data_IF_950828874956
#
_entry.id   IF_950828874956
#
_cell.length_a   1.000
_cell.length_b   1.000
_cell.length_c   1.000
_cell.angle_alpha   90.00
_cell.angle_beta   90.00
_cell.angle_gamma   90.00
#
_symmetry.space_group_name_H-M   'P 1'
#
loop_
_entity.id
_entity.type
_entity.pdbx_description
1 polymer ?
#
# COMPACT_ATOMS: atom_id res chain seq x y z
N UNK A 1 38.17 22.35 -38.07
CA UNK A 1 37.00 22.49 -37.27
C UNK A 1 35.88 20.91 -37.90
N UNK A 2 35.82 21.00 -39.06
CA UNK A 2 35.24 20.55 -39.88
C UNK A 2 36.08 18.83 -40.06
N UNK A 3 37.38 18.95 -40.06
CA UNK A 3 38.22 17.55 -40.12
C UNK A 3 37.85 16.50 -38.96
N UNK A 4 37.89 17.39 -37.85
CA UNK A 4 37.66 16.65 -36.46
C UNK A 4 36.33 15.96 -36.36
N UNK A 5 35.34 16.76 -36.97
CA UNK A 5 33.96 16.10 -37.29
C UNK A 5 33.97 14.77 -38.01
N UNK A 6 34.46 15.03 -39.27
CA UNK A 6 34.88 14.06 -40.22
C UNK A 6 35.51 12.43 -39.12
N UNK A 7 36.75 12.57 -38.89
CA UNK A 7 37.64 11.90 -37.84
C UNK A 7 36.34 11.24 -36.89
N UNK A 8 35.63 11.37 -36.44
CA UNK A 8 34.94 10.90 -35.31
C UNK A 8 33.72 10.22 -35.68
N UNK A 9 33.03 10.76 -36.87
CA UNK A 9 32.25 9.50 -37.51
C UNK A 9 32.54 8.72 -38.30
N UNK A 10 33.48 8.97 -38.96
CA UNK A 10 34.39 7.68 -39.39
C UNK A 10 34.66 6.66 -38.78
N UNK A 11 35.40 7.17 -37.58
CA UNK A 11 35.69 6.30 -36.16
C UNK A 11 34.56 5.23 -35.52
N UNK A 12 33.30 6.10 -35.83
CA UNK A 12 31.68 5.80 -34.53
C UNK A 12 31.70 4.24 -36.17
N UNK A 13 32.18 4.52 -37.58
CA UNK A 13 31.29 3.94 -38.24
C UNK A 13 32.24 2.37 -38.23
N UNK A 14 33.59 3.01 -38.37
CA UNK A 14 34.83 1.80 -38.08
C UNK A 14 34.67 0.64 -36.53
N UNK A 15 33.89 1.03 -35.99
CA UNK A 15 33.59 0.54 -34.46
C UNK A 15 32.40 0.17 -33.87
N UNK A 16 31.39 0.78 -35.05
CA UNK A 16 29.80 0.66 -34.74
C UNK A 16 29.67 -1.04 -34.32
N UNK A 17 30.23 -2.13 -34.64
CA UNK A 17 29.63 -3.61 -34.65
C UNK A 17 30.21 -3.10 -33.03
N UNK A 18 31.49 -3.34 -32.87
CA UNK A 18 32.09 -3.18 -31.49
C UNK A 18 31.32 -2.33 -30.12
N UNK A 19 30.66 -1.29 -30.59
CA UNK A 19 29.70 -0.52 -29.53
C UNK A 19 28.42 -1.22 -29.59
N UNK A 20 27.73 -1.68 -30.09
CA UNK A 20 26.70 -2.81 -30.32
C UNK A 20 26.68 -4.22 -29.38
N UNK A 21 28.31 -4.44 -29.54
CA UNK A 21 28.52 -5.56 -29.00
C UNK A 21 27.88 -5.51 -27.17
N UNK A 22 28.83 -4.35 -27.07
CA UNK A 22 29.04 -3.50 -25.81
C UNK A 22 28.00 -3.43 -25.30
N UNK A 23 26.73 -2.65 -25.88
CA UNK A 23 25.62 -2.35 -25.61
C UNK A 23 24.65 -3.39 -25.40
N UNK A 24 24.63 -4.47 -25.75
CA UNK A 24 24.24 -6.10 -26.04
C UNK A 24 24.44 -6.31 -24.24
N UNK A 25 25.96 -6.35 -24.47
CA UNK A 25 26.66 -7.45 -22.89
C UNK A 25 26.23 -5.97 -21.80
N UNK A 26 26.45 -5.21 -21.92
CA UNK A 26 25.37 -4.09 -20.63
C UNK A 26 24.03 -3.95 -20.58
N UNK A 27 23.69 -4.16 -21.33
CA UNK A 27 21.93 -4.75 -21.43
C UNK A 27 21.98 -5.77 -20.75
N UNK A 28 22.33 -6.93 -20.90
CA UNK A 28 22.19 -8.12 -20.61
C UNK A 28 22.85 -8.58 -19.30
N UNK A 29 23.65 -7.55 -18.56
CA UNK A 29 24.61 -7.86 -17.48
C UNK A 29 23.94 -6.57 -16.62
N UNK A 30 23.08 -6.00 -17.09
CA UNK A 30 22.12 -4.99 -16.33
C UNK A 30 21.53 -5.66 -15.08
N UNK A 31 22.11 -4.77 -13.95
CA UNK A 31 21.00 -5.59 -12.70
C UNK A 31 19.78 -5.49 -12.89
N UNK A 32 18.86 -6.41 -13.34
CA UNK A 32 17.42 -6.29 -12.81
C UNK A 32 17.07 -5.78 -11.46
N UNK A 33 17.50 -4.33 -10.97
CA UNK A 33 16.52 -4.07 -10.08
C UNK A 33 14.43 -4.49 -10.22
N UNK A 34 14.70 -6.17 -9.38
CA UNK A 34 13.35 -6.35 -8.80
C UNK A 34 12.70 -5.21 -7.62
N UNK A 35 11.80 -3.94 -8.77
CA UNK A 35 10.93 -3.42 -7.26
C UNK A 35 9.69 -4.64 -7.41
N UNK A 36 9.87 -5.20 -6.19
CA UNK A 36 9.16 -5.89 -5.39
C UNK A 36 8.24 -4.60 -5.12
N UNK A 37 6.62 -4.35 -6.48
CA UNK A 37 5.75 -3.56 -5.46
C UNK A 37 5.56 -4.49 -4.42
N UNK A 38 5.72 -3.91 -3.58
CA UNK A 38 4.73 -4.03 -2.34
C UNK A 38 3.68 -3.59 -2.15
N UNK A 39 2.20 -3.86 -2.57
CA UNK A 39 1.17 -3.20 -2.82
C UNK A 39 1.34 -3.13 -1.45
N UNK A 40 0.47 -1.59 -1.02
CA UNK A 40 0.04 -1.24 0.21
C UNK A 40 -1.10 -1.41 0.21
N UNK A 41 -1.64 -2.73 1.56
CA UNK A 41 -2.43 -3.03 1.53
C UNK A 41 -3.26 -2.90 3.09
N UNK A 42 -4.27 -1.59 2.55
CA UNK A 42 -5.48 -1.26 3.47
C UNK A 42 -6.05 -2.30 3.65
N UNK A 43 -6.33 -3.02 4.79
CA UNK A 43 -7.89 -3.31 5.04
C UNK A 43 -9.02 -2.55 5.39
N UNK A 44 -9.75 -2.96 4.43
CA UNK A 44 -11.49 -1.93 5.19
C UNK A 44 -12.11 -2.71 5.63
N UNK A 45 -12.44 -2.06 6.83
CA UNK A 45 -13.87 -3.24 7.81
C UNK A 45 -15.05 -1.92 8.28
N UNK A 46 -15.71 -2.92 7.75
CA UNK A 46 -16.94 -2.37 7.67
C UNK A 46 -17.90 -2.13 9.40
N UNK A 47 -18.44 -1.16 9.24
CA UNK A 47 -19.40 -0.94 11.01
C UNK A 47 -20.51 -0.15 9.86
N UNK A 48 -21.85 -1.37 9.75
CA UNK A 48 -23.05 -1.17 9.48
C UNK A 48 -24.00 -1.25 10.06
N UNK A 49 -25.12 -0.57 10.01
CA UNK A 49 -25.92 -0.57 10.86
C UNK A 49 -26.10 -0.39 12.54
N UNK A 50 -27.18 -0.37 12.72
CA UNK A 50 -27.00 -1.16 13.93
C UNK A 50 -26.04 -1.63 15.21
N UNK A 51 -25.32 -1.11 16.04
CA UNK A 51 -24.25 -1.81 16.97
C UNK A 51 -24.70 -2.80 18.18
N UNK A 52 -25.36 -3.79 17.48
CA UNK A 52 -25.45 -4.99 18.66
C UNK A 52 -24.33 -6.00 19.28
N UNK A 53 -23.72 -5.93 18.47
CA UNK A 53 -22.55 -7.05 19.07
C UNK A 53 -20.98 -6.33 18.05
N UNK A 54 -20.08 -7.01 19.09
CA UNK A 54 -18.32 -6.44 18.98
C UNK A 54 -17.43 -7.08 18.08
N UNK A 55 -18.19 -8.78 18.44
CA UNK A 55 -17.67 -9.61 17.76
C UNK A 55 -16.73 -10.15 16.75
N UNK A 56 -17.58 -9.33 15.60
CA UNK A 56 -17.29 -9.37 14.09
C UNK A 56 -16.14 -8.48 13.91
N UNK A 57 -15.83 -7.67 14.30
CA UNK A 57 -15.60 -6.06 14.05
C UNK A 57 -14.42 -6.36 14.61
N UNK A 58 -14.19 -6.53 15.93
CA UNK A 58 -13.15 -7.23 17.01
C UNK A 58 -12.52 -8.08 16.37
N UNK A 59 -12.78 -9.57 15.67
CA UNK A 59 -11.90 -10.46 15.15
C UNK A 59 -11.14 -9.70 13.68
N UNK A 60 -12.08 -8.64 12.74
CA UNK A 60 -11.42 -8.45 12.02
C UNK A 60 -10.57 -7.35 11.87
N UNK A 61 -10.71 -6.69 13.21
CA UNK A 61 -9.60 -5.82 13.79
C UNK A 61 -8.17 -6.69 14.14
N UNK A 62 -8.43 -7.67 15.08
CA UNK A 62 -7.26 -8.77 15.29
C UNK A 62 -6.69 -9.19 14.28
N UNK A 63 -7.30 -9.61 12.92
CA UNK A 63 -6.89 -10.09 11.62
C UNK A 63 -6.19 -8.84 11.20
N UNK A 64 -6.47 -8.02 11.51
CA UNK A 64 -5.56 -6.76 10.76
C UNK A 64 -4.23 -6.53 11.40
N UNK A 65 -4.53 -6.62 12.69
CA UNK A 65 -3.39 -6.32 13.49
C UNK A 65 -2.32 -7.44 13.58
N UNK A 66 -2.73 -8.69 13.48
CA UNK A 66 -1.57 -10.05 13.28
C UNK A 66 -1.32 -9.86 11.88
N UNK A 67 -1.60 -9.40 10.81
CA UNK A 67 -1.24 -9.09 9.23
C UNK A 67 0.13 -8.64 9.04
N UNK A 68 1.06 -8.61 8.78
CA UNK A 68 2.42 -8.19 8.30
C UNK A 68 2.19 -7.42 7.22
N UNK A 69 1.30 -8.69 6.37
CA UNK A 69 0.64 -7.73 4.80
C UNK A 69 0.08 -6.38 5.02
N UNK A 70 -0.81 -6.46 6.07
CA UNK A 70 -2.26 -5.10 6.31
C UNK A 70 -0.88 -3.75 6.89
N UNK A 71 -0.61 -3.15 5.94
CA UNK A 71 0.46 -1.40 6.23
C UNK A 71 -1.15 -0.39 7.05
N UNK A 72 -2.18 -0.52 6.96
CA UNK A 72 -3.20 0.13 8.15
C UNK A 72 -5.06 -0.62 7.73
N UNK A 73 -5.47 0.48 8.16
CA UNK A 73 -7.04 -0.18 8.44
C UNK A 73 -7.76 1.22 8.44
N UNK A 74 -8.77 0.94 7.33
CA UNK A 74 -9.92 1.85 6.88
C UNK A 74 -10.95 1.58 7.57
N UNK A 75 -11.62 2.39 8.81
CA UNK A 75 -13.13 1.95 9.49
C UNK A 75 -13.61 2.77 8.68
N UNK A 76 -14.93 1.70 7.66
CA UNK A 76 -15.64 2.39 6.97
C UNK A 76 -16.91 2.50 8.07
N UNK A 77 -18.03 3.47 8.31
CA UNK A 77 -19.12 3.64 9.28
C UNK A 77 -19.99 4.01 8.19
N UNK A 78 -21.10 3.26 8.93
CA UNK A 78 -22.47 3.78 8.46
C UNK A 78 -23.31 3.34 9.30
N UNK A 79 -23.28 3.89 10.55
CA UNK A 79 -24.10 3.40 11.76
C UNK A 79 -24.61 4.19 12.46
N UNK A 80 -26.25 4.07 13.37
CA UNK A 80 -26.87 5.24 14.03
C UNK A 80 -26.37 4.93 15.09
N UNK A 81 -25.55 4.24 15.83
CA UNK A 81 -25.17 3.37 16.82
C UNK A 81 -25.73 2.53 17.24
N UNK A 82 -25.38 2.18 18.83
CA UNK A 82 -25.89 1.13 19.11
C UNK A 82 -25.98 0.71 20.54
N UNK A 83 -25.80 -0.52 20.97
CA UNK A 83 -25.16 -0.95 22.03
C UNK A 83 -24.20 -0.57 22.94
N UNK A 84 -24.25 0.29 24.21
CA UNK A 84 -23.07 1.03 25.05
C UNK A 84 -21.72 -0.39 25.23
N UNK A 85 -22.02 -1.50 25.99
CA UNK A 85 -21.47 -2.14 25.77
C UNK A 85 -20.47 -2.58 24.48
N UNK A 86 -20.77 -3.54 23.37
CA UNK A 86 -20.17 -3.60 22.00
C UNK A 86 -19.51 -2.32 21.65
N UNK A 87 -20.33 -0.94 22.09
CA UNK A 87 -19.89 -0.16 20.78
C UNK A 87 -17.99 0.69 22.00
N UNK A 88 -18.34 0.39 23.22
CA UNK A 88 -17.12 0.51 24.39
C UNK A 88 -16.03 -0.51 24.15
N UNK A 89 -16.32 -2.03 23.42
CA UNK A 89 -15.43 -3.05 23.23
C UNK A 89 -14.63 -2.44 21.80
N UNK A 90 -15.55 -2.11 20.75
CA UNK A 90 -14.72 -1.61 19.42
C UNK A 90 -13.89 -0.52 19.54
N UNK A 91 -14.33 0.61 20.52
CA UNK A 91 -13.28 1.74 20.62
C UNK A 91 -12.06 1.17 21.62
N UNK A 92 -11.71 0.34 22.15
CA UNK A 92 -10.74 -0.11 23.14
C UNK A 92 -10.00 -1.23 21.72
N UNK A 93 -10.52 -2.11 21.22
CA UNK A 93 -10.12 -2.36 19.69
C UNK A 93 -9.80 -1.76 18.92
N UNK A 94 -10.13 -0.71 18.65
CA UNK A 94 -9.28 0.49 17.73
C UNK A 94 -8.40 1.08 18.30
N UNK A 95 -8.10 1.47 19.71
CA UNK A 95 -7.64 1.75 20.58
C UNK A 95 -6.22 1.48 20.46
N UNK A 96 -6.35 0.22 20.66
CA UNK A 96 -5.26 -0.94 20.12
C UNK A 96 -4.40 -1.26 19.08
N UNK A 97 -5.29 -1.61 17.87
CA UNK A 97 -4.68 -1.52 16.81
C UNK A 97 -4.11 -0.48 16.52
N UNK A 98 -4.16 0.95 16.64
CA UNK A 98 -3.86 2.20 16.76
C UNK A 98 -2.54 2.36 16.99
N UNK A 99 -1.83 2.12 17.98
CA UNK A 99 -0.17 1.76 18.17
C UNK A 99 0.50 0.70 17.88
N UNK A 100 0.21 0.23 16.77
CA UNK A 100 0.84 -1.29 15.73
C UNK A 100 0.37 -0.19 14.18
N UNK A 101 -0.67 -0.01 14.22
CA UNK A 101 -0.75 0.16 12.58
C UNK A 101 -1.78 1.73 12.26
N UNK A 102 -2.05 2.42 11.29
CA UNK A 102 -2.65 3.94 11.23
C UNK A 102 -3.78 3.17 11.24
N UNK A 103 -4.68 3.94 11.33
CA UNK A 103 -6.37 3.58 11.75
C UNK A 103 -6.72 4.97 11.24
N UNK A 104 -7.78 4.97 10.05
CA UNK A 104 -8.62 6.28 9.63
C UNK A 104 -9.80 5.92 9.37
N UNK A 105 -11.08 6.53 9.98
CA UNK A 105 -12.00 6.59 10.16
C UNK A 105 -12.53 7.23 8.79
N UNK A 106 -14.15 7.14 8.39
CA UNK A 106 -14.38 7.02 7.27
C UNK A 106 -16.00 7.00 7.52
N UNK A 107 -16.85 8.19 7.35
CA UNK A 107 -18.09 8.19 7.09
C UNK A 107 -18.82 8.13 5.87
N UNK A 108 -18.77 6.85 5.61
CA UNK A 108 -19.91 6.44 4.47
C UNK A 108 -21.31 7.04 4.42
N UNK A 109 -21.82 6.77 5.44
CA UNK A 109 -23.26 7.65 5.75
C UNK A 109 -23.63 8.04 7.02
N UNK A 110 -24.20 7.17 8.02
CA UNK A 110 -24.32 7.83 9.40
C UNK A 110 -23.26 7.69 10.30
N UNK A 111 -22.80 8.47 10.97
CA UNK A 111 -21.84 8.15 12.31
C UNK A 111 -22.71 9.00 13.75
N UNK A 112 -23.08 8.65 14.55
CA UNK A 112 -24.02 9.00 15.23
C UNK A 112 -24.02 8.01 16.56
N UNK A 113 -23.93 8.40 17.99
CA UNK A 113 -23.94 8.16 18.92
C UNK A 113 -22.76 6.73 19.04
N UNK A 114 -22.89 5.84 19.24
CA UNK A 114 -21.61 5.31 19.83
C UNK A 114 -20.78 4.42 18.72
N UNK A 115 -21.39 5.01 17.34
CA UNK A 115 -20.55 4.41 16.35
C UNK A 115 -19.54 5.54 15.89
#
# INVERSE_FOLDING_TARGET
MFSTIGKTIKWIGQHFMGMLFLLIVLVVFMPKSETTLNPANLQEIELLGPIMSADLVIKEIEKAQKNPKIKGVLLNVNSPGGAVPPSIEIAYAIKELKKHKPVIAYASGIMASGS
#
